data_IF_833631061411
#
_entry.id   IF_833631061411
#
_cell.length_a   1.000
_cell.length_b   1.000
_cell.length_c   1.000
_cell.angle_alpha   90.00
_cell.angle_beta   90.00
_cell.angle_gamma   90.00
#
_symmetry.space_group_name_H-M   'P 1'
#
loop_
_entity.id
_entity.type
_entity.pdbx_description
1 polymer ?
#
# COMPACT_ATOMS: atom_id res chain seq x y z
N UNK A 1 75.00 38.89 19.41
CA UNK A 1 74.92 37.23 20.18
C UNK A 1 74.02 36.82 20.14
N UNK A 2 73.93 35.96 18.31
CA UNK A 2 74.20 34.61 18.43
C UNK A 2 73.46 33.60 19.11
N UNK A 3 72.28 33.01 18.72
CA UNK A 3 72.05 31.92 18.31
C UNK A 3 71.59 30.44 17.84
N UNK A 4 71.00 29.41 17.12
CA UNK A 4 70.77 28.37 17.27
C UNK A 4 68.90 28.23 16.98
N UNK A 5 68.13 27.36 16.13
CA UNK A 5 68.72 26.77 14.74
C UNK A 5 68.04 25.29 14.55
N UNK A 6 66.71 25.81 13.80
CA UNK A 6 65.44 25.05 13.23
C UNK A 6 66.47 23.69 12.58
N UNK A 7 65.71 22.66 12.83
CA UNK A 7 65.91 21.48 12.02
C UNK A 7 65.32 21.35 10.63
N UNK A 8 65.87 20.91 9.82
CA UNK A 8 65.35 20.55 8.61
C UNK A 8 63.93 19.17 8.27
N UNK A 9 63.20 19.79 7.74
CA UNK A 9 62.39 18.75 7.34
C UNK A 9 62.88 17.73 5.93
N UNK A 10 63.03 16.59 5.87
CA UNK A 10 63.51 15.59 5.35
C UNK A 10 62.26 15.65 4.26
N UNK A 11 62.30 15.69 2.80
CA UNK A 11 60.97 15.12 1.75
C UNK A 11 60.87 13.72 1.64
N UNK A 12 60.35 13.16 1.66
CA UNK A 12 59.76 11.85 1.42
C UNK A 12 59.18 11.27 -0.13
N UNK A 13 59.90 11.20 -0.58
CA UNK A 13 59.55 10.48 -1.68
C UNK A 13 58.43 9.50 -1.76
N UNK A 14 57.43 9.54 -2.73
CA UNK A 14 56.21 8.37 -2.70
C UNK A 14 56.84 7.50 -3.84
N UNK A 15 56.57 6.45 -3.18
CA UNK A 15 56.93 4.72 -3.88
C UNK A 15 55.65 4.58 -4.54
N UNK A 16 55.97 4.56 -6.11
CA UNK A 16 55.05 3.60 -6.68
C UNK A 16 54.42 2.47 -6.70
N UNK A 17 53.31 1.94 -5.24
CA UNK A 17 52.95 0.72 -5.51
C UNK A 17 51.61 0.50 -6.50
N UNK A 18 51.78 0.05 -7.41
CA UNK A 18 50.59 -0.93 -7.95
C UNK A 18 49.91 -1.27 -7.34
N UNK A 19 48.72 -1.26 -7.48
CA UNK A 19 47.41 -2.38 -6.55
C UNK A 19 46.63 -2.74 -8.06
N UNK A 20 46.33 -3.98 -8.29
CA UNK A 20 45.79 -3.79 -8.99
C UNK A 20 43.87 -3.92 -8.56
N UNK A 21 43.50 -3.32 -9.34
CA UNK A 21 41.77 -3.40 -9.21
C UNK A 21 41.34 -4.29 -9.74
N UNK A 22 40.80 -5.46 -9.58
CA UNK A 22 39.45 -6.15 -10.49
C UNK A 22 38.19 -5.44 -11.04
N UNK A 23 37.99 -5.27 -11.86
CA UNK A 23 37.01 -4.99 -12.39
C UNK A 23 36.17 -5.58 -12.31
N UNK A 24 35.42 -5.36 -11.52
CA UNK A 24 33.79 -6.12 -11.83
C UNK A 24 33.05 -5.56 -13.05
N UNK A 25 32.53 -6.37 -13.67
CA UNK A 25 32.10 -6.66 -15.32
C UNK A 25 30.57 -6.49 -14.53
N UNK A 26 29.40 -5.52 -15.03
CA UNK A 26 27.81 -5.68 -14.59
C UNK A 26 27.17 -6.51 -15.07
N UNK A 27 26.33 -7.09 -14.83
CA UNK A 27 25.50 -8.17 -15.95
C UNK A 27 24.98 -7.59 -17.05
N UNK A 28 24.62 -8.36 -18.05
CA UNK A 28 23.91 -7.87 -19.20
C UNK A 28 22.92 -8.38 -19.02
N UNK A 29 21.65 -7.49 -19.21
CA UNK A 29 20.21 -7.90 -19.35
C UNK A 29 19.97 -7.35 -20.74
N UNK A 30 19.45 -8.35 -21.36
CA UNK A 30 19.01 -8.33 -23.15
C UNK A 30 17.50 -7.80 -23.07
N UNK A 31 17.19 -6.31 -23.64
CA UNK A 31 16.21 -5.48 -24.08
C UNK A 31 16.40 -5.83 -25.21
N UNK A 32 15.42 -6.75 -25.96
CA UNK A 32 14.80 -6.94 -27.46
C UNK A 32 13.66 -5.97 -27.75
N UNK A 33 13.97 -4.52 -28.35
CA UNK A 33 13.29 -3.92 -28.66
C UNK A 33 12.69 -4.44 -30.26
N UNK A 34 11.52 -4.33 -30.36
CA UNK A 34 11.05 -4.40 -32.00
C UNK A 34 10.53 -2.91 -31.85
N UNK A 35 11.56 -2.06 -32.62
CA UNK A 35 11.19 -0.59 -33.38
C UNK A 35 10.92 -0.74 -34.49
N UNK A 36 9.18 -0.67 -35.31
CA UNK A 36 8.70 -0.62 -36.73
C UNK A 36 9.37 0.43 -36.95
N UNK A 37 9.79 0.98 -37.82
CA UNK A 37 9.59 2.27 -38.29
C UNK A 37 8.41 2.53 -39.69
N UNK A 38 8.01 3.47 -39.17
CA UNK A 38 6.97 3.72 -39.85
C UNK A 38 8.01 5.49 -40.47
N UNK A 39 7.81 5.45 -41.97
CA UNK A 39 8.24 6.68 -42.52
C UNK A 39 7.10 7.59 -42.67
N UNK A 40 7.61 8.58 -42.48
CA UNK A 40 6.52 9.67 -42.64
C UNK A 40 7.13 10.65 -43.67
N UNK A 41 6.56 10.97 -45.17
CA UNK A 41 7.23 11.93 -45.84
C UNK A 41 6.74 13.18 -45.26
N UNK A 42 7.26 14.50 -46.11
CA UNK A 42 6.76 15.85 -45.83
C UNK A 42 5.41 16.37 -46.71
N UNK A 43 4.52 16.91 -46.42
CA UNK A 43 3.52 17.65 -47.51
C UNK A 43 4.03 19.09 -47.33
N UNK A 44 3.56 19.64 -48.61
CA UNK A 44 3.98 21.20 -48.50
C UNK A 44 2.59 21.85 -48.25
N UNK A 45 3.10 23.82 -47.62
CA UNK A 45 2.13 24.34 -47.33
C UNK A 45 1.32 25.03 -48.56
N UNK A 46 -0.01 25.47 -48.00
CA UNK A 46 -0.24 27.26 -48.91
C UNK A 46 -1.29 26.71 -49.66
N UNK A 47 -2.79 27.54 -49.29
CA UNK A 47 -3.13 28.73 -49.86
C UNK A 47 -4.29 29.24 -49.30
N UNK A 48 -4.20 30.38 -48.78
CA UNK A 48 -5.35 31.29 -48.35
C UNK A 48 -6.28 32.05 -49.44
N UNK A 49 -7.65 31.88 -49.71
CA UNK A 49 -8.47 33.33 -49.89
C UNK A 49 -9.67 33.42 -49.64
N UNK A 50 -10.37 34.38 -49.70
CA UNK A 50 -11.51 34.66 -48.86
C UNK A 50 -12.99 35.10 -50.11
N UNK A 51 -13.99 34.79 -49.68
CA UNK A 51 -14.91 35.72 -49.92
C UNK A 51 -16.11 35.86 -50.39
N UNK A 52 -17.28 35.65 -49.84
CA UNK A 52 -18.42 35.96 -49.49
C UNK A 52 -20.11 35.83 -50.94
N UNK A 53 -21.15 35.56 -50.49
CA UNK A 53 -22.17 35.65 -51.07
C UNK A 53 -22.96 34.80 -52.55
N UNK A 54 -24.01 34.17 -52.25
CA UNK A 54 -25.38 34.83 -52.69
C UNK A 54 -26.29 33.72 -51.86
N UNK A 55 -27.66 34.57 -51.27
CA UNK A 55 -28.66 34.00 -50.44
C UNK A 55 -29.46 33.75 -52.17
N UNK A 56 -30.46 32.51 -51.18
CA UNK A 56 -31.92 32.00 -51.66
C UNK A 56 -32.85 31.22 -50.43
N UNK A 57 -33.64 31.94 -49.91
CA UNK A 57 -34.37 31.32 -49.05
C UNK A 57 -35.55 30.18 -49.64
N UNK A 58 -35.74 29.55 -48.55
CA UNK A 58 -36.99 28.45 -48.81
C UNK A 58 -37.51 28.25 -47.21
N UNK A 59 -38.25 29.00 -46.35
CA UNK A 59 -38.87 28.47 -45.24
C UNK A 59 -40.07 27.60 -45.55
N UNK A 60 -39.70 26.62 -44.56
CA UNK A 60 -40.93 25.13 -44.63
C UNK A 60 -40.97 25.00 -43.24
N UNK A 61 -42.06 25.36 -42.53
CA UNK A 61 -42.51 25.02 -41.42
C UNK A 61 -42.82 23.65 -41.48
N UNK A 62 -42.20 22.70 -40.44
CA UNK A 62 -42.48 21.28 -40.13
C UNK A 62 -42.43 21.15 -38.68
N UNK A 63 -43.92 21.52 -38.00
CA UNK A 63 -44.04 21.29 -36.38
C UNK A 63 -43.54 19.86 -36.49
N UNK A 64 -42.18 19.26 -35.74
CA UNK A 64 -42.51 18.40 -35.47
C UNK A 64 -42.76 18.34 -33.99
N UNK A 65 -43.56 17.11 -33.61
CA UNK A 65 -43.94 17.61 -31.55
C UNK A 65 -42.59 16.98 -31.13
N UNK A 66 -42.67 17.26 -30.14
CA UNK A 66 -41.51 17.25 -29.25
C UNK A 66 -42.25 15.94 -28.65
N UNK A 67 -42.30 14.86 -28.48
CA UNK A 67 -42.71 13.59 -28.04
C UNK A 67 -41.74 13.60 -26.72
N UNK A 68 -41.96 14.47 -25.25
CA UNK A 68 -41.16 14.11 -24.50
C UNK A 68 -41.37 13.37 -24.58
N UNK A 69 -40.05 11.70 -24.71
CA UNK A 69 -39.95 10.45 -24.42
C UNK A 69 -39.36 10.49 -22.82
N UNK A 70 -40.50 11.12 -21.99
CA UNK A 70 -40.26 10.69 -20.72
C UNK A 70 -40.48 9.13 -20.23
N UNK A 71 -39.34 8.74 -20.94
CA UNK A 71 -39.12 7.30 -19.89
C UNK A 71 -37.51 6.58 -19.97
N UNK A 72 -36.72 6.93 -19.14
CA UNK A 72 -35.82 6.42 -18.67
C UNK A 72 -35.28 6.90 -17.55
N UNK A 73 -36.88 5.65 -16.57
CA UNK A 73 -36.60 5.75 -15.38
C UNK A 73 -35.41 4.56 -15.26
N UNK A 74 -34.00 5.04 -15.68
CA UNK A 74 -32.81 4.10 -14.68
C UNK A 74 -33.30 4.15 -13.35
N UNK A 75 -33.42 3.13 -12.57
CA UNK A 75 -33.70 3.32 -11.27
C UNK A 75 -31.69 3.44 -10.97
N UNK A 76 -31.69 4.77 -10.24
CA UNK A 76 -30.14 5.17 -9.89
C UNK A 76 -29.86 3.34 -9.59
N UNK A 77 -29.47 2.33 -9.71
CA UNK A 77 -29.04 1.12 -9.14
C UNK A 77 -27.98 1.17 -8.79
N UNK A 78 -28.10 1.03 -7.32
CA UNK A 78 -26.47 1.12 -6.29
C UNK A 78 -25.07 0.55 -7.20
N UNK A 79 -24.27 1.58 -6.45
CA UNK A 79 -22.93 1.61 -6.87
C UNK A 79 -22.50 -0.09 -7.24
N UNK A 80 -23.01 -0.37 -6.34
CA UNK A 80 -22.75 -2.14 -6.04
C UNK A 80 -23.39 -3.06 -7.02
N UNK A 81 -24.53 -2.49 -7.41
CA UNK A 81 -25.50 -3.62 -8.33
C UNK A 81 -24.62 -4.10 -9.05
N UNK A 82 -23.65 -3.68 -9.92
CA UNK A 82 -22.85 -5.02 -10.71
C UNK A 82 -22.35 -6.45 -10.29
N UNK A 83 -21.64 -6.41 -8.65
CA UNK A 83 -21.45 -7.22 -8.07
C UNK A 83 -22.68 -7.98 -7.24
N UNK A 84 -23.87 -7.35 -7.11
CA UNK A 84 -24.99 -7.75 -6.34
C UNK A 84 -25.44 -9.16 -7.51
N UNK A 85 -25.45 -8.67 -8.75
CA UNK A 85 -26.20 -9.18 -10.18
C UNK A 85 -24.98 -10.67 -10.33
N UNK A 86 -23.85 -10.37 -9.61
CA UNK A 86 -22.98 -11.54 -9.63
C UNK A 86 -22.29 -11.78 -8.74
N UNK A 87 -22.93 -12.15 -7.80
CA UNK A 87 -22.51 -13.28 -6.24
C UNK A 87 -21.35 -13.99 -6.58
N UNK A 88 -20.25 -13.72 -5.92
CA UNK A 88 -19.17 -14.85 -5.62
C UNK A 88 -18.07 -14.44 -6.78
N UNK A 89 -18.36 -13.39 -7.86
CA UNK A 89 -17.54 -13.40 -8.85
C UNK A 89 -16.60 -11.52 -8.38
N UNK A 90 -15.45 -11.55 -8.72
CA UNK A 90 -14.87 -10.02 -8.44
C UNK A 90 -15.45 -9.17 -9.63
N UNK A 91 -15.99 -8.12 -9.08
CA UNK A 91 -16.57 -6.76 -10.11
C UNK A 91 -16.09 -5.62 -10.11
N UNK A 92 -15.23 -4.79 -10.66
CA UNK A 92 -14.93 -3.84 -10.95
C UNK A 92 -15.78 -2.75 -10.50
N UNK A 93 -15.32 -1.79 -9.50
CA UNK A 93 -16.07 -0.89 -9.56
C UNK A 93 -15.77 0.72 -9.21
N UNK A 94 -15.86 1.79 -10.32
CA UNK A 94 -14.94 2.77 -10.56
C UNK A 94 -15.53 4.03 -8.89
N UNK A 95 -14.55 4.52 -8.00
CA UNK A 95 -14.64 5.47 -7.02
C UNK A 95 -14.89 6.68 -7.46
N UNK A 96 -15.87 7.29 -7.53
CA UNK A 96 -15.93 8.69 -8.16
C UNK A 96 -14.48 9.66 -7.40
N UNK A 97 -13.70 10.12 -7.68
CA UNK A 97 -12.99 11.11 -7.52
C UNK A 97 -11.61 10.77 -6.83
N UNK A 98 -11.30 8.87 -6.96
CA UNK A 98 -10.50 8.74 -6.93
C UNK A 98 -9.49 8.22 -8.06
N UNK A 99 -8.21 8.67 -7.53
CA UNK A 99 -7.08 9.17 -8.74
C UNK A 99 -5.58 8.17 -8.82
N UNK A 100 -4.99 8.09 -9.35
CA UNK A 100 -3.72 7.45 -8.90
C UNK A 100 -3.00 8.41 -8.70
N UNK A 101 -1.58 7.92 -9.02
CA UNK A 101 -0.43 9.06 -8.83
C UNK A 101 -0.38 9.88 -10.07
N UNK A 102 -0.44 9.47 -11.18
CA UNK A 102 -0.31 10.45 -12.74
C UNK A 102 -1.66 11.23 -12.70
N UNK A 103 -2.80 10.98 -11.66
CA UNK A 103 -4.12 12.16 -12.06
C UNK A 103 -5.19 10.78 -12.95
N UNK A 104 -4.62 9.75 -13.39
CA UNK A 104 -5.81 9.03 -14.06
C UNK A 104 -7.00 8.15 -12.77
N UNK A 105 -8.46 7.92 -13.08
CA UNK A 105 -9.10 7.99 -12.06
C UNK A 105 -8.77 6.05 -11.98
N UNK A 106 -9.20 5.88 -10.40
CA UNK A 106 -9.34 4.46 -10.26
C UNK A 106 -10.56 4.31 -9.65
N UNK A 107 -10.72 3.00 -8.48
CA UNK A 107 -11.91 2.15 -8.24
C UNK A 107 -11.18 1.12 -7.31
N UNK A 108 -12.51 0.25 -7.12
CA UNK A 108 -12.07 -0.70 -6.24
C UNK A 108 -12.68 -1.96 -6.64
N UNK A 109 -12.10 -3.23 -6.61
CA UNK A 109 -12.28 -4.75 -7.04
C UNK A 109 -13.56 -5.66 -5.47
N UNK A 110 -14.43 -5.53 -6.09
CA UNK A 110 -15.97 -6.09 -5.13
C UNK A 110 -16.33 -7.56 -5.66
N UNK A 111 -16.20 -8.23 -4.39
CA UNK A 111 -16.71 -9.84 -4.15
C UNK A 111 -17.54 -10.26 -3.05
N UNK A 112 -18.96 -10.13 -3.42
CA UNK A 112 -20.64 -10.01 -2.59
C UNK A 112 -20.75 -11.45 -2.64
N UNK A 113 -20.50 -12.12 -1.45
CA UNK A 113 -20.92 -13.32 -1.35
C UNK A 113 -22.26 -13.69 -0.95
N UNK A 114 -23.08 -14.35 -1.34
CA UNK A 114 -24.77 -15.21 -1.04
C UNK A 114 -24.63 -15.27 0.48
N UNK A 115 -25.80 -14.02 1.32
CA UNK A 115 -25.77 -14.34 2.39
C UNK A 115 -24.86 -14.17 3.36
N UNK A 116 -23.60 -13.29 2.82
CA UNK A 116 -22.77 -12.90 3.76
C UNK A 116 -22.84 -11.45 4.36
N UNK A 117 -22.61 -11.24 5.87
CA UNK A 117 -23.04 -9.99 6.76
C UNK A 117 -21.92 -9.79 6.91
N UNK A 118 -20.61 -10.52 6.39
CA UNK A 118 -19.46 -9.57 7.18
C UNK A 118 -18.58 -9.27 6.19
N UNK A 119 -17.65 -8.29 6.40
CA UNK A 119 -16.42 -7.70 5.34
C UNK A 119 -15.49 -7.54 5.33
N UNK A 120 -14.51 -7.70 4.54
CA UNK A 120 -13.01 -7.95 4.84
C UNK A 120 -12.53 -6.84 3.61
N UNK A 121 -12.00 -5.93 4.04
CA UNK A 121 -11.23 -4.75 3.48
C UNK A 121 -9.53 -4.56 2.88
N UNK A 122 -9.32 -5.08 1.71
CA UNK A 122 -7.63 -5.37 1.75
C UNK A 122 -6.78 -4.64 1.20
N UNK A 123 -6.20 -3.77 1.71
CA UNK A 123 -5.51 -2.70 0.61
C UNK A 123 -4.14 -3.32 0.36
N UNK A 124 -3.83 -3.44 -1.22
CA UNK A 124 -3.02 -3.77 -1.75
C UNK A 124 -1.58 -3.14 -1.46
N UNK A 125 -0.43 -3.84 -1.57
CA UNK A 125 0.73 -3.34 -1.24
C UNK A 125 1.59 -2.96 -3.05
N UNK A 126 2.89 -3.06 -2.85
CA UNK A 126 3.72 -2.16 -3.78
C UNK A 126 4.71 -1.28 -3.87
N UNK A 127 5.43 -0.96 -2.60
CA UNK A 127 6.09 -0.61 -2.32
C UNK A 127 6.25 1.17 -2.32
N UNK A 128 6.50 1.71 -2.59
CA UNK A 128 6.51 3.18 -1.91
C UNK A 128 7.20 4.07 -2.94
N UNK A 129 6.77 5.36 -3.25
CA UNK A 129 7.27 6.45 -4.16
C UNK A 129 7.98 7.85 -3.31
N UNK A 130 9.41 7.75 -2.89
CA UNK A 130 9.67 9.11 -2.22
C UNK A 130 10.85 9.31 -3.05
N UNK A 131 11.77 9.01 -3.85
CA UNK A 131 12.69 9.12 -4.92
C UNK A 131 13.07 9.32 -6.09
N UNK A 132 13.18 9.60 -7.24
CA UNK A 132 13.34 9.28 -8.62
C UNK A 132 13.54 7.55 -8.91
N UNK A 133 13.82 7.05 -8.05
CA UNK A 133 14.34 5.57 -8.53
C UNK A 133 13.21 4.93 -8.01
N UNK A 134 12.84 5.33 -6.52
CA UNK A 134 11.27 4.30 -6.59
C UNK A 134 9.96 4.68 -6.89
N UNK A 135 9.83 5.72 -7.27
CA UNK A 135 9.11 6.41 -8.22
C UNK A 135 8.71 6.10 -9.54
N UNK A 136 9.53 5.53 -10.02
CA UNK A 136 9.86 4.65 -11.59
C UNK A 136 9.34 3.42 -11.27
N UNK A 137 9.62 2.70 -10.67
CA UNK A 137 9.01 1.09 -10.34
C UNK A 137 7.85 0.98 -9.66
N UNK A 138 7.16 2.15 -8.31
CA UNK A 138 6.41 2.19 -7.84
C UNK A 138 4.85 2.37 -9.27
N UNK A 139 3.53 1.93 -9.14
CA UNK A 139 2.53 2.08 -10.67
C UNK A 139 2.22 3.17 -10.30
N UNK A 140 1.98 4.38 -11.47
CA UNK A 140 1.48 5.66 -11.00
C UNK A 140 -0.14 5.65 -11.67
N UNK A 141 -0.74 3.86 -12.36
CA UNK A 141 -2.12 3.93 -13.05
C UNK A 141 -2.53 2.53 -12.06
N UNK A 142 -4.06 2.38 -12.03
CA UNK A 142 -4.40 1.09 -11.79
C UNK A 142 -6.07 1.06 -11.89
N UNK A 143 -6.52 0.77 -12.84
CA UNK A 143 -7.96 0.78 -13.31
C UNK A 143 -8.65 -1.00 -13.41
N UNK A 144 -9.69 -0.92 -14.41
CA UNK A 144 -10.27 -2.13 -14.23
C UNK A 144 -9.12 -3.27 -15.08
N UNK A 145 -8.80 -2.88 -16.29
CA UNK A 145 -8.28 -3.81 -16.85
C UNK A 145 -6.65 -4.51 -16.47
N UNK A 146 -6.09 -3.84 -15.16
CA UNK A 146 -5.18 -4.49 -14.47
C UNK A 146 -5.96 -5.03 -13.33
N UNK A 147 -7.04 -4.44 -12.78
CA UNK A 147 -7.30 -5.17 -11.82
C UNK A 147 -8.19 -6.39 -12.56
N UNK A 148 -8.78 -6.48 -13.67
CA UNK A 148 -9.22 -7.92 -13.98
C UNK A 148 -7.56 -8.56 -14.13
N UNK A 149 -6.91 -8.56 -14.50
CA UNK A 149 -5.51 -9.20 -14.60
C UNK A 149 -4.84 -9.68 -12.98
N UNK A 150 -5.09 -8.80 -12.23
CA UNK A 150 -4.56 -9.06 -10.60
C UNK A 150 -6.20 -10.40 -10.24
N UNK A 151 -7.28 -10.14 -10.37
CA UNK A 151 -8.44 -10.89 -9.65
C UNK A 151 -7.94 -12.14 -10.49
N UNK A 152 -7.78 -12.44 -11.76
CA UNK A 152 -7.33 -13.69 -12.48
C UNK A 152 -5.95 -14.41 -12.29
N UNK A 153 -4.82 -13.61 -11.34
CA UNK A 153 -3.51 -14.09 -11.16
C UNK A 153 -3.58 -14.89 -9.68
N UNK A 154 -4.70 -13.92 -9.25
CA UNK A 154 -4.81 -14.19 -7.27
C UNK A 154 -6.12 -14.31 -6.95
N UNK A 155 -6.98 -13.81 -7.28
CA UNK A 155 -8.78 -13.24 -6.77
C UNK A 155 -9.00 -14.28 -5.89
N UNK A 156 -8.14 -15.99 -5.53
CA UNK A 156 -8.95 -17.23 -4.83
C UNK A 156 -7.96 -17.33 -4.00
N UNK A 157 -6.67 -16.62 -3.87
CA UNK A 157 -5.43 -16.87 -3.28
C UNK A 157 -5.89 -16.65 -2.26
N UNK A 158 -5.20 -17.61 -1.10
CA UNK A 158 -4.58 -16.99 0.13
C UNK A 158 -6.21 -16.47 1.00
N UNK A 159 -5.82 -15.09 1.47
CA UNK A 159 -7.11 -14.37 2.30
C UNK A 159 -8.39 -14.34 1.18
N UNK A 160 -8.17 -14.66 -0.24
CA UNK A 160 -9.00 -14.35 -1.27
C UNK A 160 -9.67 -15.41 -1.42
N UNK A 161 -9.29 -16.90 -1.04
CA UNK A 161 -10.03 -18.43 -0.99
C UNK A 161 -11.39 -18.25 -0.83
N UNK A 162 -12.08 -18.88 -1.08
CA UNK A 162 -13.50 -18.50 -0.69
C UNK A 162 -13.88 -20.27 -0.32
N UNK A 163 -12.93 -20.85 0.10
CA UNK A 163 -12.67 -21.91 0.41
C UNK A 163 -13.52 -21.98 2.50
N UNK A 164 -14.46 -23.03 2.56
CA UNK A 164 -14.75 -23.14 4.23
C UNK A 164 -13.85 -22.85 5.55
N UNK A 165 -12.53 -23.34 5.35
CA UNK A 165 -11.47 -23.52 5.94
C UNK A 165 -10.70 -22.26 5.83
N UNK A 166 -10.73 -21.29 5.03
CA UNK A 166 -10.60 -19.97 5.44
C UNK A 166 -11.39 -18.75 6.13
N UNK A 167 -10.86 -18.22 7.56
CA UNK A 167 -11.87 -18.06 8.19
C UNK A 167 -12.46 -16.80 7.49
N UNK A 168 -11.87 -15.82 6.33
CA UNK A 168 -12.90 -14.88 5.77
C UNK A 168 -13.48 -15.19 4.26
N UNK A 169 -13.83 -17.14 3.88
CA UNK A 169 -14.27 -17.12 3.04
C UNK A 169 -15.85 -16.89 2.33
N UNK A 170 -16.36 -16.81 3.51
CA UNK A 170 -17.85 -16.73 3.34
C UNK A 170 -18.03 -14.77 3.56
N UNK A 171 -16.87 -14.19 3.89
CA UNK A 171 -16.76 -12.70 3.97
C UNK A 171 -17.29 -12.16 2.50
N UNK A 172 -18.33 -11.09 2.65
CA UNK A 172 -17.69 -9.96 1.79
C UNK A 172 -16.32 -9.31 1.11
N UNK A 173 -16.22 -9.48 0.28
CA UNK A 173 -14.52 -9.02 0.44
C UNK A 173 -14.22 -7.80 -0.94
N UNK A 174 -13.14 -6.78 -0.26
CA UNK A 174 -13.06 -5.62 -1.33
C UNK A 174 -11.62 -5.29 -1.45
N UNK A 175 -10.95 -5.04 -2.54
CA UNK A 175 -10.00 -5.38 -2.90
C UNK A 175 -9.92 -3.47 -3.40
N UNK A 176 -8.67 -2.71 -2.67
CA UNK A 176 -8.38 -1.13 -2.85
C UNK A 176 -7.11 -1.52 -3.56
N UNK A 177 -6.68 -1.11 -4.35
CA UNK A 177 -5.88 -0.68 -5.49
C UNK A 177 -4.71 0.24 -4.68
N UNK A 178 -3.45 -0.01 -5.15
CA UNK A 178 -2.24 0.71 -4.63
C UNK A 178 -1.60 1.17 -5.85
N UNK A 179 -1.98 2.58 -6.23
CA UNK A 179 -1.52 3.12 -7.54
C UNK A 179 -0.82 5.03 -6.92
N UNK A 180 -0.74 5.05 -5.86
CA UNK A 180 -0.82 6.65 -5.51
C UNK A 180 0.90 6.46 -4.75
N UNK A 181 1.21 5.13 -4.49
CA UNK A 181 3.24 5.35 -4.17
C UNK A 181 3.12 6.05 -2.76
N UNK A 182 2.22 5.98 -2.20
CA UNK A 182 1.92 7.00 -0.36
C UNK A 182 1.90 6.14 0.73
N UNK A 183 1.76 4.93 0.62
CA UNK A 183 0.95 3.69 1.66
C UNK A 183 -0.21 3.36 1.88
N UNK A 184 -1.13 4.29 1.11
CA UNK A 184 -2.27 4.79 1.04
C UNK A 184 -2.50 5.55 2.10
N UNK A 185 -1.24 6.39 2.86
CA UNK A 185 -1.39 7.70 4.03
C UNK A 185 -1.32 8.81 3.12
N UNK A 186 -1.26 9.19 1.76
CA UNK A 186 -0.68 10.17 0.97
C UNK A 186 -2.18 11.34 1.30
N UNK A 187 -1.79 12.49 1.64
CA UNK A 187 -3.45 13.69 1.75
C UNK A 187 -2.16 14.62 1.02
N UNK A 188 -1.66 14.74 -0.05
CA UNK A 188 -1.00 15.59 -0.99
C UNK A 188 -1.06 15.65 -2.32
N UNK A 189 -2.53 16.24 -2.85
CA UNK A 189 -2.71 16.16 -4.21
C UNK A 189 -1.80 17.49 -4.50
N UNK A 190 -1.11 17.11 -6.18
CA UNK A 190 -0.57 18.12 -6.88
C UNK A 190 0.93 18.11 -6.57
N UNK A 191 2.05 17.22 -5.95
CA UNK A 191 2.59 17.75 -4.85
C UNK A 191 4.22 17.04 -6.26
N UNK A 192 5.24 18.07 -6.49
CA UNK A 192 6.23 17.15 -7.17
C UNK A 192 7.45 16.85 -5.59
N UNK A 193 8.07 15.62 -6.44
CA UNK A 193 9.22 15.63 -5.91
C UNK A 193 10.55 16.38 -6.40
N UNK A 194 10.91 17.60 -4.98
CA UNK A 194 12.11 18.52 -5.44
C UNK A 194 13.34 17.77 -6.25
N UNK A 195 13.77 18.31 -7.27
CA UNK A 195 15.06 17.55 -7.52
C UNK A 195 14.76 16.38 -8.64
N UNK A 196 14.03 16.03 -9.02
CA UNK A 196 13.26 14.95 -9.97
C UNK A 196 12.37 15.26 -10.94
N UNK A 197 12.56 15.02 -12.05
CA UNK A 197 12.04 15.32 -13.34
C UNK A 197 10.97 14.41 -13.46
N UNK A 198 9.88 13.78 -12.51
CA UNK A 198 9.01 13.14 -12.76
C UNK A 198 8.00 13.33 -12.82
N UNK A 199 7.19 14.65 -12.64
CA UNK A 199 6.02 15.42 -12.98
C UNK A 199 5.24 15.49 -12.14
N UNK A 200 3.95 16.33 -11.90
CA UNK A 200 3.65 15.70 -10.64
C UNK A 200 2.85 14.87 -10.56
N UNK A 201 2.75 14.51 -8.88
CA UNK A 201 2.34 13.37 -8.41
C UNK A 201 1.57 13.32 -7.61
N UNK A 202 0.29 12.75 -7.65
CA UNK A 202 -1.00 12.47 -6.72
C UNK A 202 -0.81 11.48 -5.49
N UNK A 203 -0.37 12.24 -4.27
CA UNK A 203 -0.19 11.50 -3.25
C UNK A 203 -1.32 11.58 -2.24
N UNK A 204 -2.30 11.11 -2.81
CA UNK A 204 -3.74 10.86 -2.39
C UNK A 204 -4.44 9.52 -1.66
N UNK A 205 -3.48 8.66 -1.70
CA UNK A 205 -4.25 7.18 -0.80
C UNK A 205 -4.63 7.38 0.02
N UNK A 206 -4.47 8.22 0.94
CA UNK A 206 -5.80 8.58 2.49
C UNK A 206 -7.13 8.99 1.70
N UNK A 207 -6.91 9.87 0.70
CA UNK A 207 -8.53 10.20 0.25
C UNK A 207 -9.22 8.91 -0.31
N UNK A 208 -8.21 7.95 -1.40
CA UNK A 208 -9.10 6.57 -2.23
C UNK A 208 -9.57 6.20 -1.46
N UNK A 209 -8.75 5.72 -0.01
CA UNK A 209 -9.59 4.70 1.25
C UNK A 209 -10.55 5.55 1.63
N UNK A 210 -10.66 6.49 1.82
CA UNK A 210 -12.24 7.18 2.36
C UNK A 210 -12.81 7.13 1.80
N UNK A 211 -12.92 7.44 0.53
CA UNK A 211 -14.10 7.83 -0.56
C UNK A 211 -14.73 6.28 -0.44
N UNK A 212 -13.53 5.01 -0.75
CA UNK A 212 -13.85 4.03 -1.24
C UNK A 212 -14.64 3.04 0.33
N UNK A 213 -14.37 3.71 1.41
CA UNK A 213 -14.74 3.30 2.87
C UNK A 213 -16.72 4.16 2.69
N UNK A 214 -16.21 4.99 2.52
CA UNK A 214 -17.64 6.10 2.36
C UNK A 214 -18.94 5.18 1.45
N UNK A 215 -17.98 4.86 0.05
CA UNK A 215 -19.18 4.46 -0.80
C UNK A 215 -19.66 2.81 -0.25
N UNK A 216 -18.69 1.77 0.75
CA UNK A 216 -19.75 0.52 0.74
C UNK A 216 -20.17 0.79 2.15
N UNK A 217 -20.10 2.51 2.61
CA UNK A 217 -20.83 2.37 4.34
C UNK A 217 -21.96 3.01 3.27
N UNK A 218 -22.46 3.34 2.51
CA UNK A 218 -23.56 4.45 1.80
C UNK A 218 -24.20 2.78 1.45
N UNK A 219 -23.84 2.16 0.48
CA UNK A 219 -24.33 0.70 -0.38
C UNK A 219 -24.54 -0.80 0.42
N UNK A 220 -23.60 -0.87 1.73
CA UNK A 220 -23.97 -1.86 2.32
C UNK A 220 -24.69 -2.24 3.34
N UNK A 221 -25.38 -3.36 3.85
CA UNK A 221 -25.77 -2.86 5.23
C UNK A 221 -25.24 -3.01 5.86
N UNK A 222 -25.27 -2.81 7.04
CA UNK A 222 -23.92 -2.81 8.71
C UNK A 222 -23.42 -3.82 8.62
N UNK A 223 -22.61 -4.41 8.33
CA UNK A 223 -21.97 -5.52 8.55
C UNK A 223 -21.57 -5.85 10.03
N UNK A 224 -21.70 -7.42 10.67
CA UNK A 224 -21.23 -7.97 11.36
C UNK A 224 -19.92 -7.92 11.95
N UNK A 225 -19.12 -7.95 11.17
CA UNK A 225 -17.77 -7.64 11.21
C UNK A 225 -17.00 -7.19 10.02
N UNK A 226 -15.90 -6.06 10.39
CA UNK A 226 -15.48 -5.59 9.63
C UNK A 226 -13.80 -5.87 9.67
N UNK A 227 -12.98 -6.20 8.90
CA UNK A 227 -11.87 -6.66 8.95
C UNK A 227 -11.06 -5.89 7.53
N UNK A 228 -10.21 -4.76 8.48
CA UNK A 228 -9.09 -4.52 7.24
C UNK A 228 -7.52 -4.84 7.43
N UNK A 229 -7.37 -5.36 6.32
CA UNK A 229 -6.01 -5.96 5.90
C UNK A 229 -5.36 -5.26 5.15
N UNK A 230 -4.07 -5.65 5.06
CA UNK A 230 -3.46 -5.26 3.84
C UNK A 230 -1.95 -5.55 4.11
N UNK A 231 -1.04 -5.89 2.86
CA UNK A 231 0.18 -6.34 2.52
C UNK A 231 1.14 -5.47 2.36
N UNK A 232 1.88 -5.47 3.02
CA UNK A 232 3.56 -4.50 2.42
C UNK A 232 2.97 -2.55 2.84
N UNK A 233 2.84 -2.51 1.58
CA UNK A 233 2.52 -0.66 1.68
C UNK A 233 1.01 -0.66 1.84
N UNK A 234 0.02 -1.34 2.07
CA UNK A 234 -0.96 -1.96 2.37
C UNK A 234 -1.00 -2.27 4.08
N UNK A 235 -0.08 -2.81 4.33
CA UNK A 235 -0.29 -3.13 5.84
C UNK A 235 0.05 -1.67 6.71
N UNK A 236 0.77 -0.97 6.37
CA UNK A 236 1.21 0.46 6.45
C UNK A 236 -0.16 1.59 6.79
N UNK A 237 -0.75 0.98 5.31
CA UNK A 237 -2.02 1.71 4.89
C UNK A 237 -3.05 1.32 5.95
N UNK A 238 -3.06 -0.08 6.68
CA UNK A 238 -4.30 -0.21 7.55
C UNK A 238 -3.97 0.99 8.50
N UNK A 239 -2.82 0.68 9.02
CA UNK A 239 -2.39 1.43 10.28
C UNK A 239 -3.05 3.03 10.45
N UNK A 240 -2.68 3.12 8.74
CA UNK A 240 -3.08 5.23 8.71
C UNK A 240 -4.39 5.24 8.07
N UNK A 241 -4.94 4.28 7.92
CA UNK A 241 -6.81 4.67 7.16
C UNK A 241 -8.03 3.91 8.60
N UNK A 242 -7.18 3.11 9.44
CA UNK A 242 -8.19 2.25 10.51
C UNK A 242 -9.43 3.34 11.35
N UNK A 243 -8.83 4.28 11.52
CA UNK A 243 -10.28 5.57 11.03
C UNK A 243 -11.22 5.53 10.83
N UNK A 244 -10.87 6.10 9.36
CA UNK A 244 -11.78 5.62 8.55
C UNK A 244 -12.91 4.77 8.22
N UNK A 245 -12.50 3.60 8.67
CA UNK A 245 -13.39 2.34 8.90
C UNK A 245 -13.87 2.45 10.51
N UNK A 246 -13.35 2.46 11.58
CA UNK A 246 -14.15 2.60 12.54
C UNK A 246 -15.06 3.39 12.68
N UNK A 247 -15.09 4.58 11.95
CA UNK A 247 -16.30 6.03 11.72
C UNK A 247 -16.89 5.59 11.18
N UNK A 248 -16.89 5.07 9.96
CA UNK A 248 -17.87 4.29 9.33
C UNK A 248 -19.13 3.23 9.28
N UNK A 249 -18.26 2.37 10.08
CA UNK A 249 -18.86 1.05 10.42
C UNK A 249 -18.96 0.67 12.42
N UNK A 250 -19.46 1.85 12.91
CA UNK A 250 -19.53 2.12 14.35
C UNK A 250 -20.24 0.35 14.87
N UNK A 251 -20.90 -0.06 14.59
CA UNK A 251 -22.04 -0.75 14.59
C UNK A 251 -21.58 -2.45 14.60
N UNK A 252 -20.28 -2.13 13.73
CA UNK A 252 -19.65 -3.87 13.67
C UNK A 252 -18.71 -4.38 14.41
N UNK A 253 -17.78 -5.20 15.01
CA UNK A 253 -17.33 -5.62 15.40
C UNK A 253 -15.83 -5.57 14.01
N UNK A 254 -14.82 -4.78 14.89
CA UNK A 254 -13.64 -3.95 13.98
C UNK A 254 -12.54 -4.93 14.20
N UNK A 255 -12.08 -4.89 13.10
CA UNK A 255 -10.76 -5.81 13.03
C UNK A 255 -9.66 -5.21 12.48
N UNK A 256 -8.16 -5.10 12.52
CA UNK A 256 -7.34 -4.24 11.69
C UNK A 256 -6.37 -6.14 11.74
N UNK A 257 -5.48 -6.14 10.41
CA UNK A 257 -4.67 -7.14 10.49
C UNK A 257 -3.22 -6.48 9.43
N UNK A 258 -2.79 -6.11 9.68
CA UNK A 258 -1.37 -5.44 9.31
C UNK A 258 0.00 -6.62 8.96
N UNK A 259 -0.33 -6.95 7.71
CA UNK A 259 0.45 -8.17 6.84
C UNK A 259 2.05 -7.41 6.33
N UNK A 260 3.13 -7.41 6.67
CA UNK A 260 4.36 -6.75 6.27
C UNK A 260 4.24 -5.34 6.68
N UNK A 261 3.54 -5.00 7.80
CA UNK A 261 3.97 -3.04 7.39
C UNK A 261 4.20 -2.27 8.87
N UNK A 262 5.14 -3.00 9.73
CA UNK A 262 5.54 -2.56 10.90
C UNK A 262 5.52 -1.40 11.04
N UNK A 263 5.35 -0.57 12.31
CA UNK A 263 6.09 0.79 12.57
C UNK A 263 6.76 0.57 14.15
N UNK A 264 8.17 0.50 13.88
CA UNK A 264 9.21 0.28 14.43
C UNK A 264 9.49 1.57 15.76
N UNK A 265 9.69 1.33 17.22
CA UNK A 265 9.99 2.52 18.31
C UNK A 265 11.41 2.71 18.01
N UNK A 266 12.55 1.81 17.81
CA UNK A 266 13.52 1.92 17.33
C UNK A 266 14.16 3.00 16.45
N UNK A 267 14.89 3.68 16.33
CA UNK A 267 15.50 4.87 15.52
C UNK A 267 16.55 4.37 14.68
N UNK A 268 17.22 3.03 14.86
CA UNK A 268 18.41 2.11 13.79
C UNK A 268 17.89 1.09 12.96
N UNK A 269 16.05 1.00 13.28
CA UNK A 269 15.02 0.41 12.26
C UNK A 269 14.93 1.57 11.49
N UNK A 270 13.88 2.33 12.32
CA UNK A 270 12.84 3.13 11.75
C UNK A 270 13.98 4.74 12.03
N UNK A 271 14.52 4.66 10.98
CA UNK A 271 15.15 6.29 10.79
C UNK A 271 14.37 7.55 11.16
N UNK A 272 14.53 8.38 11.84
CA UNK A 272 14.02 9.62 12.07
C UNK A 272 14.22 10.44 10.56
N UNK A 273 15.46 10.07 9.86
CA UNK A 273 15.21 10.69 8.26
C UNK A 273 14.62 9.99 7.22
N UNK A 274 13.70 9.31 7.56
CA UNK A 274 13.07 8.32 6.70
C UNK A 274 11.66 8.93 7.10
N UNK A 275 11.48 8.94 8.60
CA UNK A 275 10.32 9.41 8.65
C UNK A 275 9.88 10.49 8.49
N UNK A 276 10.54 11.56 8.63
CA UNK A 276 10.60 13.09 8.43
C UNK A 276 10.41 13.18 7.14
N UNK A 277 11.45 12.75 5.88
CA UNK A 277 10.86 12.47 4.64
C UNK A 277 9.25 12.06 4.07
N UNK A 278 9.46 10.71 4.44
CA UNK A 278 8.12 10.11 4.14
C UNK A 278 6.96 11.20 4.52
N UNK A 279 6.94 11.27 6.11
CA UNK A 279 5.78 12.34 6.45
C UNK A 279 5.19 13.79 5.87
N UNK A 280 6.76 14.58 5.43
CA UNK A 280 6.59 15.48 5.02
C UNK A 280 6.40 15.27 3.18
N UNK A 281 6.45 14.26 2.55
CA UNK A 281 6.19 14.14 1.01
C UNK A 281 4.90 13.91 0.83
N UNK A 282 4.61 12.95 1.97
CA UNK A 282 2.58 12.57 1.74
C UNK A 282 1.81 13.04 2.42
N UNK A 283 2.69 14.31 3.26
CA UNK A 283 1.45 14.96 4.31
C UNK A 283 0.62 13.97 5.42
N UNK A 284 1.11 13.57 6.00
CA UNK A 284 0.53 12.10 6.71
C UNK A 284 -0.08 13.51 7.66
N UNK A 285 0.50 14.51 8.35
CA UNK A 285 -0.52 14.73 9.70
C UNK A 285 -1.81 14.92 9.09
N UNK A 286 -1.74 15.09 8.16
CA UNK A 286 -3.39 15.81 7.43
C UNK A 286 -4.15 14.31 7.43
N UNK A 287 -3.90 13.16 7.83
CA UNK A 287 -4.98 12.10 7.28
C UNK A 287 -5.39 11.45 9.19
N UNK A 288 -4.69 12.05 9.91
CA UNK A 288 -5.02 11.58 11.55
C UNK A 288 -5.34 12.94 12.07
N UNK A 289 -6.38 13.46 12.03
CA UNK A 289 -6.93 15.17 11.99
C UNK A 289 -6.94 14.83 13.79
N UNK A 290 -7.46 13.64 14.02
CA UNK A 290 -7.79 13.61 15.51
C UNK A 290 -6.73 13.25 16.20
N UNK A 291 -5.39 13.46 15.53
CA UNK A 291 -4.11 12.40 16.47
C UNK A 291 -2.50 12.90 15.68
N UNK A 292 -2.57 14.61 15.24
CA UNK A 292 -1.71 14.49 14.58
C UNK A 292 0.14 14.70 15.42
N UNK A 293 -0.21 13.96 16.23
CA UNK A 293 0.46 13.93 16.98
C UNK A 293 1.85 13.05 16.65
N UNK A 294 0.83 11.95 16.13
CA UNK A 294 0.91 10.63 15.65
C UNK A 294 2.66 10.31 14.17
N UNK A 295 1.90 11.46 13.86
CA UNK A 295 3.20 12.02 12.59
C UNK A 295 4.28 12.61 12.84
N UNK A 296 4.47 12.93 13.95
CA UNK A 296 6.10 13.83 14.47
C UNK A 296 6.74 12.43 14.57
N UNK A 297 8.02 12.89 14.44
CA UNK A 297 9.29 12.14 13.88
C UNK A 297 9.33 10.48 14.79
N UNK A 298 9.32 10.98 15.93
CA UNK A 298 9.13 9.45 17.19
C UNK A 298 7.82 9.17 17.16
N UNK A 299 6.48 9.78 16.86
CA UNK A 299 5.05 9.58 17.45
C UNK A 299 4.31 8.34 16.45
N UNK A 300 4.84 8.02 15.55
CA UNK A 300 4.16 6.90 14.41
C UNK A 300 3.86 5.80 15.49
N UNK A 301 4.59 5.28 15.82
CA UNK A 301 4.59 4.08 16.32
C UNK A 301 3.55 3.59 18.11
N UNK A 302 3.37 5.14 18.28
CA UNK A 302 2.70 5.53 19.08
C UNK A 302 0.96 5.14 18.92
N UNK A 303 0.81 4.64 17.31
CA UNK A 303 -0.57 4.37 16.67
C UNK A 303 -1.38 2.77 17.63
N UNK A 304 -0.19 2.12 17.62
CA UNK A 304 -0.76 0.89 18.44
C UNK A 304 -1.81 1.15 19.50
N UNK A 305 -0.85 2.09 20.60
CA UNK A 305 -1.46 2.57 21.80
C UNK A 305 -3.07 3.29 21.55
N UNK A 306 -3.00 4.62 20.70
CA UNK A 306 -3.58 5.01 20.05
C UNK A 306 -4.85 4.53 19.99
N UNK A 307 -4.54 3.32 18.86
CA UNK A 307 -6.02 2.35 18.72
C UNK A 307 -6.54 1.27 19.71
N UNK A 308 -5.98 0.90 20.09
CA UNK A 308 -6.40 0.38 21.71
C UNK A 308 -7.35 1.48 22.75
N UNK A 309 -6.48 2.47 22.69
CA UNK A 309 -7.35 3.51 24.01
C UNK A 309 -8.46 4.15 23.02
N UNK A 310 -8.17 4.12 21.75
CA UNK A 310 -9.83 5.00 21.22
C UNK A 310 -10.73 3.57 20.41
N UNK A 311 -9.64 2.67 20.44
CA UNK A 311 -11.28 1.63 20.13
C UNK A 311 -11.28 0.22 20.67
N UNK A 312 -11.36 -0.02 22.20
CA UNK A 312 -11.38 -0.65 22.96
C UNK A 312 -12.32 -1.30 22.52
N UNK A 313 -12.99 -2.37 21.62
CA UNK A 313 -13.74 -3.52 21.51
C UNK A 313 -13.06 -3.62 20.22
N UNK A 314 -12.29 -3.02 19.56
CA UNK A 314 -11.65 -3.45 18.32
C UNK A 314 -10.34 -4.65 18.52
N UNK A 315 -9.84 -5.42 17.73
CA UNK A 315 -8.93 -6.50 17.89
C UNK A 315 -8.19 -6.44 16.40
N UNK A 316 -6.82 -6.97 17.10
CA UNK A 316 -5.98 -5.76 16.33
C UNK A 316 -4.29 -7.03 15.50
N UNK A 317 -3.59 -7.51 14.81
CA UNK A 317 -2.98 -8.26 14.33
C UNK A 317 -1.84 -7.65 13.75
N UNK A 318 -0.19 -7.78 14.10
CA UNK A 318 0.52 -7.46 13.05
C UNK A 318 1.41 -8.71 12.70
N UNK A 319 1.70 -9.02 11.70
CA UNK A 319 2.39 -10.06 10.93
C UNK A 319 3.99 -9.90 10.02
N UNK A 320 4.82 -10.42 10.01
CA UNK A 320 5.68 -10.16 9.76
C UNK A 320 7.05 -11.47 9.62
N UNK A 321 7.50 -11.67 8.60
CA UNK A 321 8.74 -12.77 8.32
C UNK A 321 9.97 -11.60 9.32
N UNK A 322 10.95 -12.30 10.52
CA UNK A 322 12.00 -11.71 11.13
C UNK A 322 13.14 -11.11 10.39
N UNK A 323 13.05 -11.27 9.53
CA UNK A 323 14.00 -10.63 7.97
C UNK A 323 13.61 -10.42 7.13
N UNK A 324 12.18 -9.89 7.07
CA UNK A 324 11.24 -9.49 5.76
C UNK A 324 12.43 -8.00 4.84
N UNK A 325 12.98 -9.01 3.66
CA UNK A 325 14.28 -8.39 2.74
C UNK A 325 13.51 -7.02 2.29
N UNK A 326 12.57 -7.16 2.40
CA UNK A 326 11.63 -5.74 1.19
C UNK A 326 11.55 -4.38 2.41
N UNK A 327 10.84 -4.94 3.72
CA UNK A 327 10.96 -4.10 4.56
C UNK A 327 11.97 -3.59 5.07
N UNK A 328 13.39 -4.11 5.43
CA UNK A 328 14.40 -4.10 6.00
C UNK A 328 14.84 -2.97 4.43
N UNK A 329 14.90 -3.58 3.06
CA UNK A 329 15.47 -2.39 2.61
C UNK A 329 14.51 -1.06 2.27
N UNK A 330 13.49 -1.31 2.75
CA UNK A 330 12.55 0.09 2.79
C UNK A 330 13.22 0.89 3.95
N UNK A 331 13.15 0.31 5.27
CA UNK A 331 13.95 1.16 6.70
C UNK A 331 15.33 1.84 6.55
N UNK A 332 15.90 0.66 5.35
CA UNK A 332 17.64 1.12 4.88
C UNK A 332 17.74 2.03 4.08
N UNK A 333 16.51 3.04 3.58
CA UNK A 333 16.40 4.16 2.66
C UNK A 333 16.78 5.20 3.84
N UNK A 334 18.06 6.05 3.75
CA UNK A 334 18.30 7.01 4.21
C UNK A 334 19.50 6.77 5.35
N UNK A 335 19.67 5.50 5.67
CA UNK A 335 20.55 5.29 6.41
C UNK A 335 22.33 5.53 5.84
N UNK A 336 23.14 5.72 6.89
CA UNK A 336 24.40 6.12 6.00
C UNK A 336 25.08 4.66 5.14
N UNK A 337 25.69 5.19 3.86
CA UNK A 337 25.95 4.15 2.38
C UNK A 337 27.07 3.25 3.93
N UNK A 338 27.05 1.89 3.92
CA UNK A 338 27.42 0.91 4.36
C UNK A 338 26.78 -0.28 5.56
N UNK A 339 25.64 0.32 6.02
CA UNK A 339 24.95 -0.34 7.27
C UNK A 339 23.64 -0.69 6.27
N UNK A 340 23.05 -1.94 5.97
CA UNK A 340 21.38 -2.26 5.75
C UNK A 340 21.14 -2.85 6.97
N UNK A 341 20.21 -2.36 7.10
CA UNK A 341 19.19 -3.39 8.61
C UNK A 341 19.58 -5.06 8.67
N UNK A 342 20.35 -5.36 9.45
CA UNK A 342 20.23 -6.62 9.68
C UNK A 342 19.26 -7.76 9.73
N UNK A 343 19.27 -8.56 9.56
CA UNK A 343 18.11 -9.77 10.28
C UNK A 343 17.72 -9.34 11.67
N UNK A 344 19.08 -9.44 12.16
CA UNK A 344 19.03 -9.35 13.75
C UNK A 344 18.53 -8.17 14.99
N UNK A 345 18.93 -6.78 13.79
CA UNK A 345 17.87 -5.98 13.74
C UNK A 345 16.79 -5.69 13.51
N UNK A 346 16.29 -6.07 12.46
CA UNK A 346 15.02 -6.04 12.24
C UNK A 346 14.20 -6.98 13.33
N UNK A 347 14.37 -8.20 13.36
CA UNK A 347 13.87 -9.28 14.45
C UNK A 347 14.02 -8.52 15.53
N UNK A 348 14.42 -8.16 16.23
CA UNK A 348 14.91 -6.91 17.63
C UNK A 348 14.17 -6.01 17.62
N UNK A 349 13.79 -5.53 16.65
CA UNK A 349 12.58 -4.43 16.36
C UNK A 349 11.15 -4.75 16.35
N UNK A 350 11.03 -5.97 15.81
CA UNK A 350 9.71 -6.31 15.89
C UNK A 350 8.99 -6.72 17.82
N UNK A 351 10.47 -7.33 17.66
CA UNK A 351 9.71 -8.22 19.03
C UNK A 351 9.87 -6.87 20.53
N UNK A 352 10.77 -6.07 20.15
CA UNK A 352 10.81 -4.49 20.78
C UNK A 352 9.18 -3.44 20.58
N UNK A 353 8.27 -3.68 19.39
CA UNK A 353 7.08 -3.49 19.02
C UNK A 353 6.29 -4.22 19.83
N UNK A 354 6.20 -5.37 19.68
CA UNK A 354 5.51 -6.53 20.70
C UNK A 354 5.60 -6.44 21.64
N UNK A 355 6.64 -6.25 22.80
CA UNK A 355 6.94 -5.76 23.83
C UNK A 355 6.26 -4.40 24.37
N UNK A 356 5.81 -3.77 23.73
CA UNK A 356 5.61 -1.96 24.00
C UNK A 356 4.49 -1.70 23.25
N UNK A 357 3.38 -2.91 22.51
CA UNK A 357 1.89 -2.45 22.16
C UNK A 357 0.82 -3.31 23.42
N UNK A 358 0.20 -3.14 22.96
CA UNK A 358 -1.29 -3.35 24.43
C UNK A 358 -1.56 -4.54 24.05
N UNK A 359 -2.45 -5.35 24.47
CA UNK A 359 -2.62 -6.73 24.34
C UNK A 359 -3.50 -7.42 23.97
N UNK A 360 -4.21 -6.13 23.38
CA UNK A 360 -5.45 -6.26 22.11
C UNK A 360 -5.01 -6.36 20.82
N UNK A 361 -3.41 -6.70 20.63
CA UNK A 361 -2.41 -6.61 19.64
C UNK A 361 -2.24 -8.18 19.63
N UNK A 362 -2.64 -8.55 18.81
CA UNK A 362 -1.54 -10.33 18.08
C UNK A 362 -0.41 -10.24 17.58
N UNK A 363 0.42 -10.82 17.38
CA UNK A 363 1.36 -10.71 16.67
C UNK A 363 2.04 -12.55 15.98
N UNK A 364 2.12 -12.07 14.81
CA UNK A 364 2.74 -13.40 13.83
C UNK A 364 4.13 -13.42 13.34
N UNK A 365 5.33 -13.62 14.40
CA UNK A 365 6.31 -13.65 13.50
C UNK A 365 6.71 -14.80 12.73
N UNK A 366 7.01 -15.15 11.78
CA UNK A 366 7.82 -16.15 11.16
C UNK A 366 9.24 -15.88 10.74
N UNK A 367 10.22 -17.27 10.07
CA UNK A 367 11.23 -17.34 10.29
C UNK A 367 12.09 -17.28 9.07
N UNK A 368 12.61 -16.18 8.24
CA UNK A 368 12.73 -15.87 6.81
C UNK A 368 12.95 -14.76 6.44
N UNK A 369 13.05 -14.20 5.19
CA UNK A 369 13.37 -12.77 4.49
C UNK A 369 12.06 -12.70 3.27
N UNK A 370 11.04 -13.70 3.39
CA UNK A 370 9.83 -13.42 2.59
C UNK A 370 9.04 -12.60 2.67
N UNK A 371 8.14 -11.99 2.09
CA UNK A 371 7.28 -10.72 2.19
C UNK A 371 6.16 -10.87 0.94
N UNK A 372 5.11 -11.25 1.08
CA UNK A 372 4.13 -11.06 1.93
C UNK A 372 3.48 -12.10 2.96
N UNK A 373 2.49 -12.30 3.42
CA UNK A 373 1.66 -13.53 4.06
C UNK A 373 0.16 -13.48 3.18
N UNK A 374 -0.27 -12.77 3.36
CA UNK A 374 -1.94 -12.85 3.30
C UNK A 374 -2.50 -13.32 1.66
N UNK A 375 -1.78 -13.16 0.42
CA UNK A 375 -2.30 -13.32 -0.84
C UNK A 375 -1.15 -14.45 -1.46
N UNK A 376 -0.67 -15.14 -0.27
CA UNK A 376 0.63 -16.22 -0.98
C UNK A 376 -0.11 -17.33 -0.55
N UNK A 377 -0.61 -18.45 -1.00
CA UNK A 377 -1.34 -19.52 -0.65
C UNK A 377 -0.15 -20.39 0.30
N UNK A 378 1.05 -20.74 -0.31
CA UNK A 378 1.85 -21.77 1.04
C UNK A 378 2.33 -20.70 2.16
N UNK A 379 2.25 -19.14 2.09
CA UNK A 379 2.32 -18.68 3.25
C UNK A 379 1.26 -18.49 4.33
N UNK A 380 0.57 -17.92 3.72
CA UNK A 380 -0.71 -18.40 4.18
C UNK A 380 -1.69 -19.40 5.13
N UNK A 381 -1.27 -20.67 4.59
CA UNK A 381 -1.49 -22.01 5.27
C UNK A 381 -0.19 -22.59 5.96
N UNK A 382 1.21 -21.24 5.91
CA UNK A 382 2.12 -22.06 6.42
C UNK A 382 2.27 -21.82 8.13
N UNK A 383 3.18 -22.52 8.33
CA UNK A 383 3.28 -22.36 10.34
C UNK A 383 4.40 -22.00 10.52
N UNK A 384 4.15 -21.31 11.52
CA UNK A 384 5.58 -20.63 12.67
C UNK A 384 5.11 -20.73 14.39
N UNK A 385 6.03 -21.47 14.99
CA UNK A 385 6.18 -21.92 16.23
C UNK A 385 5.06 -22.85 16.33
N UNK A 386 4.62 -23.82 15.26
CA UNK A 386 3.68 -24.63 15.31
C UNK A 386 2.16 -24.08 15.47
N UNK A 387 2.06 -23.09 14.69
CA UNK A 387 0.87 -22.20 14.42
C UNK A 387 0.55 -21.75 13.39
N UNK A 388 -0.69 -22.33 12.45
CA UNK A 388 -0.64 -22.39 11.22
C UNK A 388 -1.41 -20.24 11.06
N UNK A 389 -1.05 -19.82 9.95
CA UNK A 389 -1.38 -18.25 9.71
C UNK A 389 -2.51 -17.77 9.50
N UNK A 390 -3.60 -18.87 9.11
CA UNK A 390 -4.84 -18.91 8.51
C UNK A 390 -5.44 -18.55 10.19
N UNK A 391 -4.98 -19.81 10.77
CA UNK A 391 -5.61 -19.82 12.27
C UNK A 391 -5.24 -18.81 13.66
N UNK A 392 -4.25 -18.33 13.29
CA UNK A 392 -4.18 -17.16 13.84
C UNK A 392 -4.82 -16.03 13.27
N UNK A 393 -5.31 -16.17 12.35
CA UNK A 393 -5.83 -15.04 11.60
C UNK A 393 -7.60 -15.22 12.35
N UNK A 394 -7.77 -16.61 12.07
CA UNK A 394 -8.90 -16.98 13.20
C UNK A 394 -8.94 -16.23 14.74
N UNK A 395 -8.34 -16.66 15.19
CA UNK A 395 -7.96 -16.07 16.39
C UNK A 395 -8.35 -14.57 16.17
N UNK A 396 -7.86 -13.51 15.80
CA UNK A 396 -7.56 -12.08 15.78
C UNK A 396 -9.20 -12.04 15.42
N UNK A 397 -9.93 -12.85 14.63
CA UNK A 397 -11.56 -12.30 14.14
C UNK A 397 -12.36 -13.14 15.28
N UNK A 398 -11.99 -13.83 16.15
CA UNK A 398 -12.70 -14.24 17.81
C UNK A 398 -12.09 -13.71 18.88
N UNK A 399 -11.57 -12.28 18.84
CA UNK A 399 -11.21 -11.80 19.67
C UNK A 399 -10.33 -12.12 20.64
N UNK A 400 -9.69 -12.98 20.14
CA UNK A 400 -8.20 -13.61 20.88
C UNK A 400 -6.59 -13.77 20.10
N UNK A 401 -6.56 -12.62 20.57
CA UNK A 401 -5.28 -11.58 19.75
C UNK A 401 -4.25 -12.78 20.67
N UNK A 402 -3.20 -13.46 20.19
CA UNK A 402 -2.21 -14.20 20.32
C UNK A 402 -0.65 -14.01 19.92
N UNK A 403 0.45 -14.08 20.57
CA UNK A 403 1.83 -13.79 19.79
C UNK A 403 2.40 -15.19 19.61
N UNK A 404 2.98 -14.83 18.23
CA UNK A 404 3.87 -16.51 17.58
C UNK A 404 5.21 -16.06 17.25
N UNK A 405 5.86 -16.50 17.67
CA UNK A 405 7.41 -16.64 17.59
C UNK A 405 8.20 -17.49 17.45
N UNK A 406 8.96 -18.07 16.75
CA UNK A 406 9.94 -19.11 16.14
C UNK A 406 10.86 -19.49 17.40
N UNK A 407 11.58 -17.87 17.56
CA UNK A 407 12.74 -17.78 18.47
C UNK A 407 12.64 -18.13 20.08
N UNK A 408 11.34 -17.70 20.61
CA UNK A 408 10.68 -18.04 22.04
C UNK A 408 10.90 -18.89 21.89
N UNK A 409 9.70 -19.85 20.89
CA UNK A 409 9.66 -21.35 20.90
C UNK A 409 10.58 -22.12 21.30
N UNK A 410 11.54 -22.51 22.39
CA UNK A 410 13.07 -23.48 22.72
C UNK A 410 12.55 -22.56 24.59
N UNK A 411 11.69 -23.45 25.11
CA UNK A 411 11.90 -24.41 26.57
C UNK A 411 10.89 -24.94 26.52
N UNK A 412 10.69 -26.14 25.94
CA UNK A 412 10.06 -27.50 26.56
C UNK A 412 10.36 -27.53 28.45
N UNK A 413 9.03 -27.60 29.26
CA UNK A 413 9.22 -27.42 30.59
C UNK A 413 10.39 -28.71 30.96
N UNK A 414 11.50 -28.69 31.88
CA UNK A 414 12.00 -29.52 32.22
C UNK A 414 11.14 -30.22 33.15
N UNK A 415 11.26 -31.60 32.95
CA UNK A 415 10.03 -32.47 33.51
C UNK A 415 10.81 -32.93 34.91
N UNK A 416 9.87 -32.16 35.80
CA UNK A 416 10.01 -32.37 37.26
C UNK A 416 10.61 -33.79 37.13
N UNK A 417 11.49 -34.01 38.07
CA UNK A 417 11.88 -35.03 38.71
C UNK A 417 12.06 -35.12 40.15
#
# INVERSE_FOLDING_TARGET
>A
MCGRGLPRMRRVRPRSGRTLVPQAKPPHFLLTLFARRLDSKPLPSSHRLSIMTRLRSLVVLAALALTVSACDSSGEDGLLAGAEANLGQWTWIDVAGSQCRDGSSTGIGVRLQDGATDLAIYLEGGGACFNGATCATNPKTFGEAEFNARAAAVGNNGLFSTAASNPVGDYNMVYVPYCTGDLHGGSFPNSSLLGEEIGVQQFVGHQNVQRAVALLADELDTPGKVLLTGSSAGGFGTLLNFGEVADAFTGSDLYLVDDSGPVFFQDNVFSPQLASSVTALYNLPATLPTAPQLFQTDGLPGIYAYYASTYPNATFGLSSYLGDDVIQQFFGFGQAPGDPITDDEYAAGLRDVRSQIPSDWGTYFAAGGEHTFLLVPNRYAGTSAGVAYDAWLAGILDGSPTNVDPAVAVRAPLAAR
#
